data_IF_547546699837
#
_entry.id   IF_547546699837
#
_cell.length_a   1.000
_cell.length_b   1.000
_cell.length_c   1.000
_cell.angle_alpha   90.00
_cell.angle_beta   90.00
_cell.angle_gamma   90.00
#
_symmetry.space_group_name_H-M   'P 1'
#
loop_
_entity.id
_entity.type
_entity.pdbx_description
1 polymer ?
#
# COMPACT_ATOMS: atom_id res chain seq x y z
N UNK A 1 33.71 -2.66 7.20
CA UNK A 1 32.86 -3.57 7.87
C UNK A 1 31.59 -3.10 7.80
N UNK A 2 30.78 -4.44 7.12
CA UNK A 2 29.14 -4.35 6.76
C UNK A 2 28.25 -4.07 8.28
N UNK A 3 27.89 -2.91 8.02
CA UNK A 3 26.64 -2.97 9.44
C UNK A 3 25.25 -3.46 8.73
N UNK A 4 24.70 -4.07 10.07
CA UNK A 4 23.36 -4.55 9.64
C UNK A 4 22.42 -3.30 10.21
N UNK A 5 21.52 -2.95 9.80
CA UNK A 5 20.26 -2.15 10.15
C UNK A 5 19.16 -2.74 9.87
N UNK A 6 18.29 -2.40 10.84
CA UNK A 6 16.84 -3.05 10.52
C UNK A 6 15.62 -1.94 10.74
N UNK A 7 14.71 -2.04 9.94
CA UNK A 7 13.38 -1.53 9.66
C UNK A 7 12.18 -2.19 10.05
N UNK A 8 11.40 -1.51 10.94
CA UNK A 8 10.22 -1.67 12.06
C UNK A 8 9.46 -0.76 11.75
N UNK A 9 7.86 -1.01 11.47
CA UNK A 9 6.79 -0.01 10.91
C UNK A 9 5.58 -0.98 11.91
N UNK A 10 4.80 0.21 11.91
CA UNK A 10 3.58 -0.26 12.29
C UNK A 10 2.87 0.72 11.72
N UNK A 11 1.49 0.28 11.82
CA UNK A 11 0.21 1.61 11.32
C UNK A 11 -0.99 1.94 12.29
N UNK A 12 -0.55 1.76 13.50
CA UNK A 12 -1.76 2.62 14.33
C UNK A 12 -0.83 2.30 15.60
N UNK A 13 -0.69 3.85 16.64
CA UNK A 13 -0.46 3.90 17.80
C UNK A 13 -0.57 3.19 19.36
N UNK A 14 -1.44 1.53 18.94
CA UNK A 14 -2.01 1.23 19.89
C UNK A 14 -0.85 -0.29 19.27
N UNK A 15 -0.18 -0.08 18.59
CA UNK A 15 0.44 -1.50 18.18
C UNK A 15 2.05 -0.50 18.17
N UNK A 16 3.13 -1.85 18.88
CA UNK A 16 4.47 -1.34 19.03
C UNK A 16 4.99 -2.42 18.41
N UNK A 17 6.46 -1.78 17.77
CA UNK A 17 7.64 -2.45 17.16
C UNK A 17 8.09 -3.13 18.04
N UNK A 18 8.10 -3.37 19.35
CA UNK A 18 8.92 -4.38 20.38
C UNK A 18 8.58 -5.63 20.07
N UNK A 19 7.81 -6.32 18.87
CA UNK A 19 7.43 -7.69 18.49
C UNK A 19 8.64 -8.06 17.84
N UNK A 20 8.49 -7.15 16.42
CA UNK A 20 9.41 -7.13 15.41
C UNK A 20 10.76 -6.86 16.09
N UNK A 21 11.28 -6.27 16.72
CA UNK A 21 12.61 -6.57 17.20
C UNK A 21 12.68 -7.46 18.11
N UNK A 22 12.16 -8.28 18.67
CA UNK A 22 12.21 -9.57 19.21
C UNK A 22 12.41 -10.91 17.84
N UNK A 23 11.49 -10.17 17.12
CA UNK A 23 11.64 -11.44 16.34
C UNK A 23 13.29 -11.39 15.46
N UNK A 24 13.59 -10.00 14.99
CA UNK A 24 14.79 -10.59 14.23
C UNK A 24 16.17 -10.41 15.76
N UNK A 25 15.71 -10.10 16.61
CA UNK A 25 16.83 -10.89 17.38
C UNK A 25 16.95 -12.08 18.09
N UNK A 26 15.66 -12.90 17.77
CA UNK A 26 15.31 -14.16 17.77
C UNK A 26 15.92 -15.00 16.52
N UNK A 27 15.86 -14.39 15.76
CA UNK A 27 16.39 -14.32 14.16
C UNK A 27 18.20 -14.45 14.26
N UNK A 28 18.73 -14.25 15.02
CA UNK A 28 19.80 -14.24 15.52
C UNK A 28 20.81 -13.05 15.22
N UNK A 29 20.12 -12.07 14.43
CA UNK A 29 20.76 -10.40 14.12
C UNK A 29 20.75 -9.53 15.24
N UNK A 30 21.49 -9.39 15.88
CA UNK A 30 22.20 -8.77 17.16
C UNK A 30 22.40 -7.13 16.74
N UNK A 31 21.28 -6.47 16.24
CA UNK A 31 21.64 -5.32 15.91
C UNK A 31 21.56 -3.82 16.94
N UNK A 32 22.79 -3.15 16.84
CA UNK A 32 22.26 -1.63 17.97
C UNK A 32 21.39 -0.58 17.67
N UNK A 33 20.34 -0.27 18.51
CA UNK A 33 19.50 0.45 18.48
C UNK A 33 19.40 1.71 17.51
N UNK A 34 21.17 2.20 17.45
CA UNK A 34 20.70 3.00 16.81
C UNK A 34 20.62 2.78 15.16
N UNK A 35 20.36 1.71 15.01
CA UNK A 35 20.73 0.93 13.27
C UNK A 35 19.51 0.17 13.33
N UNK A 36 18.12 0.66 14.13
CA UNK A 36 17.04 0.00 14.31
C UNK A 36 16.08 1.31 13.70
N UNK A 37 15.52 1.82 12.57
CA UNK A 37 14.55 2.12 12.04
C UNK A 37 13.30 1.93 12.64
N UNK A 38 12.61 2.79 13.85
CA UNK A 38 11.30 2.36 13.78
C UNK A 38 10.16 3.77 13.35
N UNK A 39 9.15 3.48 12.33
CA UNK A 39 8.57 4.52 12.13
C UNK A 39 6.58 3.85 12.29
N UNK A 40 6.46 4.86 12.78
CA UNK A 40 4.66 4.74 12.70
C UNK A 40 3.95 5.57 11.53
N UNK A 41 3.60 4.57 10.56
CA UNK A 41 3.20 5.32 9.32
C UNK A 41 2.42 4.04 8.45
N UNK A 42 0.92 4.75 7.63
CA UNK A 42 0.35 3.28 7.36
C UNK A 42 0.67 2.52 6.26
N UNK A 43 0.31 1.48 6.15
CA UNK A 43 1.03 0.41 5.03
C UNK A 43 0.66 0.49 4.08
N UNK A 44 -0.14 1.35 3.28
CA UNK A 44 -0.59 2.14 2.27
C UNK A 44 -0.02 3.21 1.61
N UNK A 45 1.38 3.77 2.69
CA UNK A 45 1.88 4.71 2.17
C UNK A 45 2.58 4.18 1.26
N UNK A 46 3.06 4.87 0.08
CA UNK A 46 4.48 4.05 -0.77
C UNK A 46 5.91 4.77 0.31
N UNK A 47 6.83 3.76 -0.24
CA UNK A 47 7.86 3.73 0.19
C UNK A 47 8.53 5.50 0.40
N UNK A 48 8.04 6.09 -1.00
CA UNK A 48 9.00 7.18 -1.20
C UNK A 48 8.25 7.98 0.14
N UNK A 49 7.10 8.01 0.39
CA UNK A 49 6.38 8.90 1.29
C UNK A 49 6.68 8.75 2.99
N UNK A 50 7.19 7.76 3.23
CA UNK A 50 8.07 7.13 4.08
C UNK A 50 9.45 7.98 5.23
N UNK A 51 9.27 9.10 6.21
CA UNK A 51 10.38 9.94 6.41
C UNK A 51 11.62 8.86 6.64
N UNK A 52 10.96 7.76 7.91
CA UNK A 52 11.92 7.22 8.21
C UNK A 52 12.44 5.88 7.43
N UNK A 53 12.15 5.38 6.17
CA UNK A 53 12.49 4.83 5.49
C UNK A 53 13.47 5.28 4.65
N UNK A 54 13.22 6.83 4.18
CA UNK A 54 13.88 7.78 3.48
C UNK A 54 15.55 8.16 4.17
N UNK A 55 14.86 8.45 5.63
CA UNK A 55 16.37 8.58 6.36
C UNK A 55 17.06 7.55 6.45
N UNK A 56 16.42 5.85 6.73
CA UNK A 56 17.14 4.38 6.49
C UNK A 56 18.19 5.20 4.99
N UNK A 57 18.03 4.67 3.86
CA UNK A 57 18.17 4.82 2.84
C UNK A 57 19.33 5.71 2.82
N UNK A 58 19.44 7.19 3.25
CA UNK A 58 20.51 7.91 3.69
C UNK A 58 21.68 7.51 4.41
N UNK A 59 21.13 6.58 5.25
CA UNK A 59 22.45 6.28 6.32
C UNK A 59 22.79 4.94 5.47
N UNK A 60 22.11 4.02 4.79
CA UNK A 60 23.01 3.02 4.29
C UNK A 60 24.34 2.81 3.18
N UNK A 61 24.96 2.31 3.24
CA UNK A 61 26.34 2.36 2.52
C UNK A 61 26.60 0.80 1.72
N UNK A 62 26.54 0.82 0.33
CA UNK A 62 27.11 -0.28 0.01
C UNK A 62 28.09 -1.27 0.55
N UNK A 63 27.62 -2.26 0.74
CA UNK A 63 27.95 -3.61 1.65
C UNK A 63 27.33 -3.95 2.82
N UNK A 64 26.25 -2.84 3.12
CA UNK A 64 25.13 -3.18 4.58
C UNK A 64 24.46 -4.01 3.99
N UNK A 65 23.67 -4.70 5.34
CA UNK A 65 22.26 -4.72 5.27
C UNK A 65 21.37 -4.64 5.59
N UNK A 66 19.74 -4.63 5.14
CA UNK A 66 18.90 -4.36 5.82
C UNK A 66 17.53 -5.61 6.06
N UNK A 67 17.71 -5.63 7.35
CA UNK A 67 16.47 -6.74 7.86
C UNK A 67 15.01 -6.30 7.96
N UNK A 68 14.51 -6.73 7.55
CA UNK A 68 13.13 -6.57 7.73
C UNK A 68 11.98 -8.12 7.89
N UNK A 69 11.09 -7.56 9.02
CA UNK A 69 10.78 -8.93 9.76
C UNK A 69 9.38 -9.71 8.20
N UNK A 70 8.81 -8.34 7.54
CA UNK A 70 7.82 -8.76 6.49
C UNK A 70 7.89 -7.82 5.34
N UNK A 71 7.81 -8.84 4.21
CA UNK A 71 7.52 -7.89 2.55
C UNK A 71 6.96 -6.52 2.49
N UNK A 72 5.75 -6.47 3.38
CA UNK A 72 5.03 -4.81 3.56
C UNK A 72 5.85 -4.00 4.35
N UNK A 73 6.97 -4.37 4.85
CA UNK A 73 7.75 -2.78 5.40
C UNK A 73 8.35 -2.63 4.27
N UNK A 74 8.93 -3.22 3.15
CA UNK A 74 9.46 -2.84 1.63
C UNK A 74 8.55 -1.86 1.10
N UNK A 75 7.34 -1.97 0.70
CA UNK A 75 6.26 -1.19 0.13
C UNK A 75 4.99 -1.23 0.33
N UNK A 76 4.20 -1.02 -0.59
CA UNK A 76 2.70 -0.82 -0.13
C UNK A 76 1.79 -1.73 -0.85
N UNK A 77 2.31 -2.22 -1.90
CA UNK A 77 2.33 -3.40 -3.17
C UNK A 77 3.68 -3.68 -3.87
N UNK A 78 3.08 -4.94 -4.59
CA UNK A 78 4.15 -5.94 -4.85
C UNK A 78 5.33 -5.07 -5.89
N UNK A 79 4.69 -4.31 -6.42
CA UNK A 79 5.26 -3.37 -7.92
C UNK A 79 6.71 -2.30 -6.33
N UNK A 80 5.97 -1.74 -5.49
CA UNK A 80 6.51 -0.63 -5.02
C UNK A 80 7.80 -1.28 -3.98
N UNK A 81 7.53 -2.78 -3.59
CA UNK A 81 8.38 -3.72 -2.74
C UNK A 81 9.70 -4.20 -3.99
N UNK A 82 9.20 -4.27 -4.93
CA UNK A 82 10.15 -4.62 -6.34
C UNK A 82 11.07 -3.83 -6.78
N UNK A 83 10.48 -2.75 -6.82
CA UNK A 83 11.47 -1.38 -6.99
C UNK A 83 12.29 -1.09 -5.91
N UNK A 84 11.95 -1.18 -4.45
CA UNK A 84 12.85 -1.22 -3.26
C UNK A 84 13.71 -1.89 -3.38
N UNK A 85 13.53 -3.14 -3.41
CA UNK A 85 14.31 -4.02 -3.45
C UNK A 85 15.59 -4.10 -4.57
N UNK A 86 14.66 -3.48 -5.93
CA UNK A 86 15.83 -3.56 -7.11
C UNK A 86 17.06 -2.11 -6.41
N UNK A 87 16.17 -1.04 -6.09
CA UNK A 87 17.21 0.36 -5.77
C UNK A 87 18.14 -0.20 -4.69
N UNK A 88 17.62 -0.87 -3.59
CA UNK A 88 18.69 -1.50 -2.51
C UNK A 88 20.03 -2.03 -3.21
N UNK A 89 19.48 -2.97 -4.51
CA UNK A 89 20.11 -4.12 -5.10
C UNK A 89 21.24 -3.53 -5.96
N UNK A 90 21.06 -2.29 -6.77
CA UNK A 90 21.83 -1.37 -7.38
C UNK A 90 22.74 -0.80 -6.28
N UNK A 91 22.72 -0.12 -5.45
CA UNK A 91 23.40 0.19 -3.99
C UNK A 91 24.38 -0.82 -3.59
N UNK A 92 23.67 -2.12 -3.61
CA UNK A 92 24.91 -2.88 -3.14
C UNK A 92 24.26 -3.02 -2.06
N UNK A 93 23.52 -3.03 -1.47
CA UNK A 93 23.10 -3.75 -0.11
C UNK A 93 22.06 -4.59 -0.17
N UNK A 94 22.02 -5.66 0.87
CA UNK A 94 21.43 -7.02 1.24
C UNK A 94 20.01 -7.03 1.80
N UNK A 95 19.22 -7.31 1.19
CA UNK A 95 17.68 -7.50 2.28
C UNK A 95 17.61 -8.60 2.04
N UNK A 96 16.66 -8.86 3.29
CA UNK A 96 16.82 -9.71 4.34
C UNK A 96 14.89 -9.64 5.02
N UNK A 97 14.40 -10.79 4.34
CA UNK A 97 12.71 -10.84 5.03
C UNK A 97 13.31 -12.07 5.67
N UNK A 98 12.37 -11.60 7.09
CA UNK A 98 12.30 -12.79 8.15
C UNK A 98 11.42 -13.99 8.02
N UNK A 99 10.23 -13.31 6.74
CA UNK A 99 9.09 -14.13 7.04
C UNK A 99 9.15 -15.01 5.76
N UNK A 100 10.58 -14.64 4.84
CA UNK A 100 10.43 -15.77 3.75
C UNK A 100 11.92 -16.47 4.24
N UNK A 101 12.29 -16.89 5.36
CA UNK A 101 13.31 -17.51 5.90
C UNK A 101 14.56 -17.02 6.15
N UNK A 102 14.20 -15.88 6.24
CA UNK A 102 15.79 -14.44 6.30
C UNK A 102 16.60 -15.00 4.77
N UNK A 103 16.04 -15.21 3.62
CA UNK A 103 16.43 -15.07 2.32
C UNK A 103 17.20 -13.79 1.94
N UNK A 104 18.46 -13.61 1.26
CA UNK A 104 18.89 -12.19 0.61
C UNK A 104 17.81 -12.27 -0.24
N UNK A 105 16.84 -11.20 -0.38
CA UNK A 105 16.44 -10.66 -1.54
C UNK A 105 16.94 -10.13 -2.68
N UNK A 106 18.28 -9.80 -2.70
CA UNK A 106 19.27 -9.13 -3.67
C UNK A 106 19.93 -9.93 -4.40
N UNK A 107 19.68 -11.24 -4.16
CA UNK A 107 20.61 -13.07 -4.16
C UNK A 107 19.96 -13.27 -5.25
N UNK A 108 20.09 -14.02 -6.37
CA UNK A 108 19.61 -14.66 -7.51
C UNK A 108 17.98 -15.56 -7.03
N UNK A 109 18.50 -16.53 -6.03
CA UNK A 109 17.48 -16.98 -5.53
C UNK A 109 16.38 -16.20 -4.78
N UNK A 110 16.90 -15.10 -4.21
CA UNK A 110 15.64 -14.16 -3.65
C UNK A 110 15.10 -13.28 -5.16
N UNK A 111 15.77 -13.04 -5.95
CA UNK A 111 15.35 -12.29 -7.04
C UNK A 111 14.07 -13.35 -7.43
N UNK A 112 14.37 -14.51 -8.18
CA UNK A 112 13.32 -15.33 -8.51
C UNK A 112 12.55 -15.77 -7.29
N UNK A 113 12.06 -15.82 -5.89
CA UNK A 113 11.45 -15.29 -4.94
C UNK A 113 10.30 -14.26 -5.49
N UNK A 114 10.85 -13.24 -5.51
CA UNK A 114 10.22 -11.74 -5.78
C UNK A 114 9.50 -12.12 -6.74
N UNK A 115 10.02 -12.63 -8.11
CA UNK A 115 9.20 -12.57 -9.43
C UNK A 115 7.73 -13.94 -9.12
N UNK A 116 8.18 -14.82 -8.59
CA UNK A 116 6.83 -15.70 -8.39
C UNK A 116 5.73 -14.92 -7.27
N UNK A 117 6.57 -14.08 -6.20
CA UNK A 117 5.54 -13.32 -5.50
C UNK A 117 4.78 -12.28 -6.09
N UNK A 118 5.33 -11.83 -7.03
CA UNK A 118 4.84 -10.43 -7.76
C UNK A 118 3.71 -11.03 -8.75
N UNK A 119 3.89 -12.48 -9.03
CA UNK A 119 2.96 -13.03 -10.33
C UNK A 119 2.00 -13.70 -10.09
N UNK A 120 2.10 -14.26 -8.49
CA UNK A 120 1.23 -14.78 -8.01
C UNK A 120 0.05 -13.46 -7.71
N UNK A 121 0.64 -12.03 -6.74
CA UNK A 121 0.10 -11.20 -6.65
C UNK A 121 -0.71 -10.32 -7.40
N UNK A 122 -0.54 -10.40 -8.98
CA UNK A 122 -0.76 -10.20 -9.88
C UNK A 122 -2.09 -10.68 -10.80
N UNK A 123 -1.80 -12.18 -10.43
CA UNK A 123 -2.77 -12.97 -10.85
C UNK A 123 -4.35 -12.63 -9.55
N UNK A 124 -3.92 -12.77 -8.19
CA UNK A 124 -4.85 -12.79 -7.49
C UNK A 124 -5.34 -11.72 -7.30
N UNK A 125 -5.26 -10.23 -7.92
CA UNK A 125 -5.57 -9.16 -8.56
C UNK A 125 -6.24 -8.91 -9.90
N UNK A 126 -5.93 -9.79 -10.88
CA UNK A 126 -6.97 -10.22 -12.35
C UNK A 126 -8.11 -11.19 -11.91
N UNK A 127 -8.23 -11.96 -10.98
CA UNK A 127 -9.11 -13.20 -10.33
C UNK A 127 -10.29 -11.79 -9.52
N UNK A 128 -9.85 -11.10 -8.66
CA UNK A 128 -10.58 -10.28 -7.86
C UNK A 128 -11.45 -8.87 -9.15
N UNK A 129 -10.54 -8.49 -10.02
CA UNK A 129 -11.30 -7.29 -10.99
C UNK A 129 -12.28 -8.63 -12.27
N UNK A 130 -11.97 -9.47 -12.17
CA UNK A 130 -12.66 -10.67 -13.14
C UNK A 130 -14.16 -10.85 -12.49
N UNK A 131 -14.04 -10.71 -10.79
CA UNK A 131 -15.36 -11.42 -9.85
C UNK A 131 -16.40 -10.04 -9.75
N UNK A 132 -15.40 -8.83 -9.59
CA UNK A 132 -16.06 -7.67 -9.54
C UNK A 132 -17.02 -6.96 -10.88
N UNK A 133 -16.10 -7.50 -11.83
CA UNK A 133 -17.02 -7.35 -12.98
C UNK A 133 -18.14 -8.28 -13.44
N UNK A 134 -17.84 -9.14 -12.68
CA UNK A 134 -18.83 -10.31 -12.88
C UNK A 134 -20.34 -9.55 -12.32
N UNK A 135 -19.64 -9.49 -10.82
CA UNK A 135 -20.66 -9.16 -9.84
C UNK A 135 -21.38 -7.42 -10.32
N UNK A 136 -20.77 -6.74 -11.02
CA UNK A 136 -21.72 -5.09 -11.72
C UNK A 136 -22.20 -5.66 -12.64
N UNK A 137 -21.80 -6.85 -13.35
CA UNK A 137 -22.88 -6.82 -15.12
C UNK A 137 -24.03 -7.53 -14.31
N UNK A 138 -23.95 -8.94 -13.34
CA UNK A 138 -25.20 -9.46 -13.02
C UNK A 138 -25.93 -8.03 -11.88
N UNK A 139 -25.21 -7.22 -11.25
CA UNK A 139 -25.92 -6.24 -10.44
C UNK A 139 -26.64 -5.11 -11.47
N UNK A 140 -25.73 -4.91 -12.74
CA UNK A 140 -26.54 -4.58 -14.16
C UNK A 140 -27.92 -4.24 -14.08
N UNK A 141 -27.88 -6.08 -14.64
CA UNK A 141 -28.60 -7.08 -15.04
C UNK A 141 -30.25 -6.99 -14.54
N UNK A 142 -29.80 -7.12 -12.53
CA UNK A 142 -30.98 -7.08 -12.07
C UNK A 142 -31.48 -5.42 -11.57
N UNK A 143 -31.46 -4.02 -12.35
CA UNK A 143 -31.83 -3.04 -12.92
C UNK A 143 -31.19 -2.01 -11.33
N UNK A 144 -29.75 -2.47 -10.76
CA UNK A 144 -29.35 -1.84 -9.63
C UNK A 144 -28.36 -0.89 -10.00
N UNK A 145 -28.64 0.28 -10.21
CA UNK A 145 -27.64 1.47 -10.56
C UNK A 145 -26.89 1.77 -9.16
N UNK A 146 -25.56 2.52 -10.58
CA UNK A 146 -24.26 2.41 -9.34
C UNK A 146 -23.99 3.87 -9.22
N UNK A 147 -23.19 4.07 -8.65
CA UNK A 147 -22.76 5.72 -8.50
C UNK A 147 -23.35 6.46 -7.08
N UNK A 148 -23.02 7.48 -7.08
CA UNK A 148 -23.60 8.36 -5.91
C UNK A 148 -25.46 8.69 -5.85
N UNK A 149 -25.90 7.89 -4.88
CA UNK A 149 -27.54 8.33 -5.14
C UNK A 149 -27.60 9.45 -5.37
N UNK A 150 -28.81 9.95 -6.10
CA UNK A 150 -29.34 11.12 -7.07
C UNK A 150 -29.54 12.06 -5.48
N UNK A 151 -29.07 13.14 -5.66
CA UNK A 151 -29.54 14.33 -4.43
C UNK A 151 -30.86 14.38 -4.47
N UNK A 152 -31.64 14.64 -5.97
CA UNK A 152 -33.30 14.74 -6.22
C UNK A 152 -33.86 13.64 -5.88
N UNK A 153 -35.09 13.05 -5.60
CA UNK A 153 -36.16 12.12 -5.83
C UNK A 153 -37.22 12.54 -7.08
N UNK A 154 -37.57 11.41 -8.02
CA UNK A 154 -38.08 11.23 -8.98
C UNK A 154 -39.10 12.83 -8.89
N UNK A 155 -40.07 13.06 -7.93
CA UNK A 155 -40.62 13.94 -7.78
C UNK A 155 -39.56 15.71 -7.92
N UNK A 156 -39.12 15.31 -7.08
CA UNK A 156 -37.91 16.61 -7.33
C UNK A 156 -37.40 17.11 -8.87
N UNK A 157 -37.35 15.71 -9.56
CA UNK A 157 -36.51 16.00 -10.52
C UNK A 157 -37.71 16.61 -11.48
N UNK A 158 -38.76 16.17 -11.45
CA UNK A 158 -40.14 16.52 -12.15
C UNK A 158 -39.99 18.58 -11.95
N UNK A 159 -40.13 18.59 -10.96
CA UNK A 159 -40.58 19.89 -10.31
C UNK A 159 -39.07 20.79 -10.76
N UNK A 160 -38.42 20.63 -10.69
CA UNK A 160 -36.88 21.10 -11.44
C UNK A 160 -37.16 21.07 -12.82
N UNK A 161 -37.67 20.00 -13.56
CA UNK A 161 -37.76 20.21 -14.99
C UNK A 161 -38.84 20.75 -15.51
N UNK A 162 -40.22 21.21 -14.85
CA UNK A 162 -41.10 22.16 -14.80
C UNK A 162 -40.96 23.98 -14.72
N UNK A 163 -40.27 24.23 -13.57
CA UNK A 163 -39.48 25.40 -13.33
C UNK A 163 -38.16 25.82 -14.42
N UNK A 164 -37.82 24.80 -15.01
CA UNK A 164 -36.50 25.97 -15.88
C UNK A 164 -37.50 25.35 -16.82
N UNK A 165 -38.90 24.64 -17.93
CA UNK A 165 -39.59 25.09 -18.21
C UNK A 165 -40.29 26.63 -18.49
N UNK A 166 -40.49 26.72 -17.03
CA UNK A 166 -41.00 28.29 -16.91
C UNK A 166 -40.15 29.35 -16.43
N UNK A 167 -38.61 29.24 -16.99
CA UNK A 167 -38.14 30.07 -17.58
C UNK A 167 -37.05 30.49 -16.01
N UNK A 168 -37.70 30.04 -14.96
CA UNK A 168 -36.58 30.18 -13.68
C UNK A 168 -35.39 29.65 -13.76
N UNK A 169 -34.85 31.11 -13.09
CA UNK A 169 -33.34 30.71 -13.34
C UNK A 169 -32.67 29.39 -12.04
N UNK A 170 -31.94 28.77 -12.99
CA UNK A 170 -31.29 27.86 -12.26
C UNK A 170 -30.64 27.89 -11.10
N UNK A 171 -30.17 28.93 -10.81
CA UNK A 171 -29.28 29.04 -9.63
C UNK A 171 -30.46 29.73 -8.56
N UNK A 172 -31.57 29.96 -8.85
CA UNK A 172 -32.76 30.13 -7.89
C UNK A 172 -32.87 28.43 -7.63
N UNK A 173 -33.55 27.89 -8.33
CA UNK A 173 -33.81 26.47 -8.28
C UNK A 173 -32.74 25.60 -7.37
N UNK A 174 -31.29 25.60 -7.27
CA UNK A 174 -30.46 25.17 -7.12
C UNK A 174 -30.31 25.18 -5.62
N UNK A 175 -30.73 26.75 -5.00
CA UNK A 175 -30.95 26.95 -3.62
C UNK A 175 -32.32 26.30 -3.33
N UNK A 176 -33.41 26.56 -4.23
CA UNK A 176 -34.30 26.04 -3.19
C UNK A 176 -34.46 24.52 -3.04
N UNK A 177 -33.29 23.66 -3.74
CA UNK A 177 -33.11 22.30 -3.37
C UNK A 177 -31.86 22.02 -2.42
N UNK A 178 -31.27 23.25 -2.56
CA UNK A 178 -30.14 22.97 -1.62
C UNK A 178 -28.94 22.12 -2.32
N UNK A 179 -28.60 22.12 -3.45
CA UNK A 179 -27.54 21.07 -4.53
C UNK A 179 -26.82 22.31 -4.95
#
# INVERSE_FOLDING_TARGET
MSRIYAYCRVSTLEQTTKNQRREIESAGFNIKSQQIIEEQISGSAATSERPGFNQLLDRLKRGDALIVTKLDRLGCNPMDISKTVEQLTKAGIKVHCLALGGVDLTSPPGKMMMQVISAVAEFERDLLLERTHSGILRARGAGKRFGRPPVLNDEQIQRVLEQIKSGINISDIAQEFKT
#
